data_IF_622387352634
#
_entry.id   IF_622387352634
#
_cell.length_a   1.000
_cell.length_b   1.000
_cell.length_c   1.000
_cell.angle_alpha   90.00
_cell.angle_beta   90.00
_cell.angle_gamma   90.00
#
_symmetry.space_group_name_H-M   'P 1'
#
loop_
_entity.id
_entity.type
_entity.pdbx_description
1 polymer ?
#
# COMPACT_ATOMS: atom_id res chain seq x y z
N UNK A 1 3.85 -52.02 37.36
CA UNK A 1 3.61 -52.47 36.22
C UNK A 1 3.05 -51.02 35.31
N UNK A 2 3.41 -49.93 35.31
CA UNK A 2 3.10 -48.22 35.02
C UNK A 2 4.35 -48.00 33.70
N UNK A 3 4.59 -48.68 32.80
CA UNK A 3 5.12 -47.70 32.07
C UNK A 3 4.63 -46.73 31.30
N UNK A 4 5.00 -45.52 31.51
CA UNK A 4 4.86 -44.05 30.82
C UNK A 4 6.37 -43.85 30.37
N UNK A 5 6.40 -44.30 29.31
CA UNK A 5 8.39 -44.18 28.37
C UNK A 5 8.21 -42.29 28.11
N UNK A 6 9.01 -41.57 28.48
CA UNK A 6 9.45 -39.98 28.59
C UNK A 6 9.40 -40.08 27.07
N UNK A 7 8.35 -39.40 26.62
CA UNK A 7 7.86 -38.21 25.42
C UNK A 7 8.27 -36.83 25.95
N UNK A 8 9.26 -36.36 26.50
CA UNK A 8 10.27 -34.75 26.64
C UNK A 8 11.40 -35.01 25.78
N UNK A 9 11.08 -34.56 24.54
CA UNK A 9 11.52 -34.33 23.41
C UNK A 9 12.27 -33.75 22.22
N UNK A 10 11.03 -32.77 21.81
CA UNK A 10 10.94 -31.90 20.74
C UNK A 10 10.00 -30.79 20.88
N UNK A 11 8.95 -31.40 21.92
CA UNK A 11 7.89 -30.11 21.90
C UNK A 11 8.69 -29.17 22.87
N UNK A 12 9.34 -29.27 23.87
CA UNK A 12 10.02 -28.58 25.01
C UNK A 12 11.19 -27.42 24.37
N UNK A 13 11.79 -27.85 22.95
CA UNK A 13 12.59 -26.74 22.42
C UNK A 13 11.88 -25.53 21.75
N UNK A 14 10.79 -25.87 21.19
CA UNK A 14 9.91 -25.31 20.65
C UNK A 14 9.18 -24.56 21.69
N UNK A 15 8.88 -24.64 22.97
CA UNK A 15 8.01 -24.14 24.03
C UNK A 15 8.93 -22.95 24.11
N UNK A 16 9.63 -23.37 24.94
CA UNK A 16 10.91 -22.29 25.73
C UNK A 16 11.06 -21.20 24.72
N UNK A 17 11.22 -21.26 23.03
CA UNK A 17 11.95 -20.62 21.96
C UNK A 17 10.32 -19.55 21.76
N UNK A 18 9.04 -19.89 21.63
CA UNK A 18 7.56 -19.84 22.09
C UNK A 18 8.06 -18.37 22.83
N UNK A 19 7.66 -19.25 24.24
CA UNK A 19 7.50 -18.06 25.71
C UNK A 19 8.73 -16.90 25.17
N UNK A 20 9.83 -17.00 24.84
CA UNK A 20 10.86 -15.91 24.71
C UNK A 20 10.53 -15.03 23.65
N UNK A 21 9.72 -15.68 22.39
CA UNK A 21 9.42 -15.05 21.41
C UNK A 21 8.03 -14.16 21.91
N UNK A 22 7.59 -14.58 22.47
CA UNK A 22 6.44 -13.87 23.46
C UNK A 22 6.38 -12.72 23.97
N UNK A 23 7.37 -13.02 24.52
CA UNK A 23 8.57 -11.97 25.76
C UNK A 23 8.75 -10.79 25.20
N UNK A 24 9.56 -11.23 24.01
CA UNK A 24 10.43 -10.39 23.28
C UNK A 24 8.93 -9.56 22.40
N UNK A 25 7.85 -10.33 21.99
CA UNK A 25 7.16 -9.58 21.06
C UNK A 25 6.37 -8.18 22.01
N UNK A 26 6.17 -8.71 23.49
CA UNK A 26 5.56 -8.21 24.53
C UNK A 26 6.27 -6.89 24.96
N UNK A 27 8.00 -6.69 25.06
CA UNK A 27 8.78 -6.04 24.82
C UNK A 27 9.05 -4.79 24.07
N UNK A 28 9.04 -5.35 22.75
CA UNK A 28 8.72 -4.37 21.27
C UNK A 28 7.40 -3.57 21.26
N UNK A 29 6.29 -4.33 21.89
CA UNK A 29 4.93 -3.57 22.08
C UNK A 29 5.06 -2.31 23.22
N UNK A 30 5.73 -2.49 24.40
CA UNK A 30 5.75 -1.77 25.35
C UNK A 30 6.82 -0.55 24.87
N UNK A 31 7.67 -0.61 24.01
CA UNK A 31 8.40 0.11 23.19
C UNK A 31 8.11 0.47 22.16
N UNK A 32 7.00 0.46 21.34
CA UNK A 32 6.58 1.16 20.36
C UNK A 32 5.33 2.12 21.19
N UNK A 33 4.69 1.37 22.57
CA UNK A 33 4.25 2.65 23.13
C UNK A 33 4.38 3.58 23.84
N UNK A 34 5.93 3.86 23.81
CA UNK A 34 7.21 4.50 24.60
C UNK A 34 7.23 5.77 23.32
N UNK A 35 7.67 5.09 22.35
CA UNK A 35 7.36 5.82 21.23
C UNK A 35 6.41 6.14 20.55
N UNK A 36 5.30 5.96 20.69
CA UNK A 36 4.10 6.65 20.51
C UNK A 36 3.80 7.71 21.35
N UNK A 37 4.40 7.98 22.51
CA UNK A 37 4.09 9.24 23.02
C UNK A 37 5.51 10.45 22.63
N UNK A 38 6.24 9.84 22.13
CA UNK A 38 7.60 10.89 21.95
C UNK A 38 6.81 11.13 20.35
N UNK A 39 6.11 10.29 19.82
CA UNK A 39 5.93 10.24 17.89
C UNK A 39 4.75 11.36 18.46
N UNK A 40 4.33 11.67 19.29
CA UNK A 40 3.53 13.23 19.60
C UNK A 40 3.96 14.10 19.82
N UNK A 41 4.92 14.21 20.00
CA UNK A 41 6.05 15.45 20.10
C UNK A 41 6.23 15.75 19.01
N UNK A 42 6.86 14.82 18.23
CA UNK A 42 7.54 15.05 17.00
C UNK A 42 6.36 15.25 16.00
N UNK A 43 5.14 14.95 15.70
CA UNK A 43 3.68 15.33 15.37
C UNK A 43 4.00 17.09 16.00
N UNK A 44 4.03 16.94 16.55
CA UNK A 44 3.47 18.65 17.22
C UNK A 44 4.46 19.80 16.48
N UNK A 45 6.10 19.16 16.68
CA UNK A 45 7.16 19.74 15.81
C UNK A 45 6.70 19.66 14.27
N UNK A 46 6.02 18.69 13.94
CA UNK A 46 5.91 18.41 12.36
C UNK A 46 4.67 19.36 11.98
N UNK A 47 3.84 19.22 12.78
CA UNK A 47 2.64 20.42 12.81
C UNK A 47 3.10 21.70 12.66
N UNK A 48 4.06 22.46 13.54
CA UNK A 48 4.30 23.71 13.83
C UNK A 48 5.11 23.89 12.34
N UNK A 49 5.71 23.08 12.20
CA UNK A 49 6.63 23.28 10.56
C UNK A 49 6.19 23.55 9.58
N UNK A 50 5.02 22.51 9.58
CA UNK A 50 3.92 22.32 8.03
C UNK A 50 3.17 23.60 8.20
N UNK A 51 2.45 23.99 9.04
CA UNK A 51 1.62 25.44 9.36
C UNK A 51 2.87 26.39 8.64
N UNK A 52 3.89 26.78 9.02
CA UNK A 52 4.80 27.77 8.62
C UNK A 52 5.30 27.59 7.11
N UNK A 53 5.31 26.16 6.91
CA UNK A 53 5.86 25.42 5.66
C UNK A 53 4.69 26.27 4.18
N UNK A 54 3.47 25.76 5.08
CA UNK A 54 1.92 26.40 4.27
C UNK A 54 2.07 28.02 3.90
N UNK A 55 2.70 29.02 5.30
CA UNK A 55 2.33 30.14 4.96
C UNK A 55 4.14 30.87 3.97
N UNK A 56 4.74 29.87 4.21
CA UNK A 56 5.84 30.18 3.53
C UNK A 56 5.87 29.79 1.98
N UNK A 57 5.16 28.83 1.69
CA UNK A 57 4.90 28.42 -0.05
C UNK A 57 4.41 29.25 -1.18
N UNK A 58 5.26 30.93 -1.10
CA UNK A 58 4.98 31.65 -2.11
C UNK A 58 5.02 30.64 -3.32
N UNK A 59 3.91 30.47 -4.25
CA UNK A 59 4.40 30.47 -5.59
C UNK A 59 3.24 29.89 -6.35
N UNK A 60 1.49 31.38 -6.10
CA UNK A 60 0.90 31.97 -6.84
C UNK A 60 1.41 31.40 -8.41
N UNK A 61 1.32 30.19 -9.43
CA UNK A 61 1.31 30.03 -10.76
C UNK A 61 1.40 28.97 -11.17
N UNK A 62 0.31 27.64 -10.89
CA UNK A 62 -0.25 26.89 -11.53
C UNK A 62 -0.81 25.54 -10.53
N UNK A 63 -2.13 25.12 -11.03
CA UNK A 63 -2.30 24.00 -10.25
C UNK A 63 -1.28 22.68 -10.70
N UNK A 64 -0.36 22.62 -9.42
CA UNK A 64 0.16 21.04 -9.82
C UNK A 64 -0.96 20.01 -9.26
N UNK A 65 -1.06 19.26 -10.41
CA UNK A 65 -2.14 18.62 -11.34
C UNK A 65 -2.34 17.70 -10.03
N UNK A 66 -1.28 16.98 -9.65
CA UNK A 66 -1.26 16.09 -8.40
C UNK A 66 -1.93 16.83 -7.45
N UNK A 67 -1.41 17.57 -7.10
CA UNK A 67 -2.55 18.53 -5.99
C UNK A 67 -3.88 19.25 -5.67
N UNK A 68 -4.13 19.45 -7.08
CA UNK A 68 -5.53 19.73 -7.47
C UNK A 68 -6.39 18.24 -7.66
N UNK A 69 -5.48 17.10 -8.02
CA UNK A 69 -6.45 15.81 -7.64
C UNK A 69 -6.61 14.96 -6.52
N UNK A 70 -5.83 15.50 -5.36
CA UNK A 70 -5.64 15.31 -4.30
C UNK A 70 -6.55 15.70 -3.14
N UNK A 71 -7.22 17.04 -3.44
CA UNK A 71 -8.17 18.09 -3.32
C UNK A 71 -9.22 17.18 -3.88
N UNK A 72 -9.20 17.13 -5.03
CA UNK A 72 -10.66 16.53 -5.80
C UNK A 72 -10.80 15.24 -4.87
N UNK A 73 -9.72 14.84 -4.43
CA UNK A 73 -10.23 13.10 -3.97
C UNK A 73 -10.12 13.56 -2.18
N UNK A 74 -9.47 14.13 -1.22
CA UNK A 74 -9.97 15.04 -0.06
C UNK A 74 -11.71 15.31 0.42
N UNK A 75 -12.37 16.18 -1.33
CA UNK A 75 -13.61 16.56 -1.38
C UNK A 75 -14.36 15.49 -1.61
N UNK A 76 -13.86 14.33 -1.51
CA UNK A 76 -14.86 13.36 -2.09
C UNK A 76 -15.52 12.98 -3.91
N UNK A 77 -15.14 14.47 -4.48
CA UNK A 77 -15.60 14.73 -5.48
C UNK A 77 -14.94 13.04 -6.82
N UNK A 78 -13.60 12.64 -6.03
CA UNK A 78 -13.35 11.29 -7.13
C UNK A 78 -13.01 10.37 -6.28
N UNK A 79 -14.08 9.35 -6.21
CA UNK A 79 -14.03 8.23 -5.65
C UNK A 79 -12.90 6.92 -6.31
N UNK A 80 -12.41 6.28 -5.32
CA UNK A 80 -11.73 5.13 -5.11
C UNK A 80 -10.17 5.54 -6.09
N UNK A 81 -10.38 6.61 -5.08
CA UNK A 81 -8.97 7.40 -5.50
C UNK A 81 -7.84 7.42 -4.10
N UNK A 82 -6.78 6.50 -3.85
CA UNK A 82 -5.63 6.32 -2.63
C UNK A 82 -4.24 7.27 -2.62
N UNK A 83 -4.37 7.76 -3.80
CA UNK A 83 -3.05 8.82 -3.68
C UNK A 83 -1.90 8.21 -4.42
N UNK A 84 -0.57 8.99 -3.98
CA UNK A 84 0.55 8.97 -5.21
C UNK A 84 1.04 7.62 -4.52
N UNK A 85 1.89 6.74 -5.61
CA UNK A 85 2.54 5.59 -5.03
C UNK A 85 3.49 5.49 -3.89
N UNK A 86 3.98 6.84 -4.31
CA UNK A 86 5.23 7.30 -3.19
C UNK A 86 4.46 7.10 -1.50
N UNK A 87 3.40 7.39 -1.51
CA UNK A 87 2.98 8.07 -0.32
C UNK A 87 2.24 6.68 0.52
N UNK A 88 2.10 5.45 -0.37
CA UNK A 88 1.58 4.65 -0.27
C UNK A 88 2.86 3.23 -0.01
N UNK A 89 3.76 3.40 -0.13
CA UNK A 89 4.94 2.72 -0.03
C UNK A 89 6.18 3.06 1.02
N UNK A 90 6.36 2.34 2.19
CA UNK A 90 7.41 2.80 2.85
C UNK A 90 8.48 1.86 2.74
N UNK A 91 10.05 2.03 2.49
CA UNK A 91 11.31 1.17 2.35
C UNK A 91 12.08 1.95 3.62
N UNK A 92 12.81 0.50 3.78
CA UNK A 92 13.99 0.58 4.79
C UNK A 92 14.55 1.61 4.26
N UNK A 93 15.41 2.32 5.57
CA UNK A 93 16.37 3.79 5.26
C UNK A 93 17.37 2.84 4.35
N UNK A 94 18.04 1.76 4.39
CA UNK A 94 19.53 1.44 3.93
C UNK A 94 18.89 1.25 2.32
N UNK A 95 18.02 0.42 2.21
CA UNK A 95 17.48 0.34 0.46
C UNK A 95 16.84 1.85 -0.31
N UNK A 96 16.13 2.70 0.55
CA UNK A 96 15.55 4.07 0.15
C UNK A 96 16.35 4.49 -1.49
N UNK A 97 17.39 5.08 -1.17
CA UNK A 97 18.13 5.59 -2.28
C UNK A 97 17.99 4.31 -3.59
N UNK A 98 18.52 3.52 -3.32
CA UNK A 98 18.04 2.71 -4.20
C UNK A 98 16.92 2.46 -5.02
N UNK A 99 15.57 2.04 -4.26
CA UNK A 99 14.13 2.08 -4.50
C UNK A 99 13.81 3.41 -5.44
N UNK A 100 14.19 4.36 -4.64
CA UNK A 100 13.95 5.74 -5.25
C UNK A 100 14.44 6.00 -6.47
N UNK A 101 15.78 5.87 -6.49
CA UNK A 101 16.50 5.97 -7.87
C UNK A 101 15.65 5.29 -8.84
N UNK A 102 15.78 3.37 -8.34
CA UNK A 102 14.97 2.28 -9.65
C UNK A 102 13.48 2.85 -9.85
N UNK A 103 12.49 3.50 -8.82
CA UNK A 103 11.40 3.65 -9.31
C UNK A 103 11.14 5.57 -9.38
N UNK A 104 12.25 6.19 -9.77
CA UNK A 104 12.32 7.29 -9.82
C UNK A 104 11.45 8.22 -11.26
N UNK A 105 10.54 8.31 -11.33
CA UNK A 105 9.32 8.19 -12.70
C UNK A 105 8.06 7.64 -12.21
N UNK A 106 7.63 6.22 -11.67
CA UNK A 106 6.54 5.14 -11.42
C UNK A 106 6.00 6.11 -9.79
N UNK A 107 6.84 6.82 -9.32
CA UNK A 107 6.62 6.82 -7.39
C UNK A 107 5.27 7.83 -7.67
N UNK A 108 5.45 8.62 -8.64
CA UNK A 108 4.57 10.25 -8.72
C UNK A 108 3.14 9.39 -9.66
N UNK A 109 3.04 8.42 -10.14
CA UNK A 109 1.49 7.99 -10.61
C UNK A 109 0.31 8.04 -8.98
N UNK A 110 -0.49 8.24 -9.28
CA UNK A 110 -2.16 7.98 -9.21
C UNK A 110 -2.46 6.91 -9.13
N UNK A 111 -3.13 6.10 -7.97
CA UNK A 111 -3.31 4.93 -7.43
C UNK A 111 -4.46 4.87 -7.68
N UNK A 112 -5.38 4.20 -7.97
CA UNK A 112 -7.05 3.93 -8.56
C UNK A 112 -7.36 2.67 -8.02
N UNK A 113 -8.66 1.96 -7.79
CA UNK A 113 -9.18 1.14 -7.75
C UNK A 113 -9.89 0.43 -8.99
N UNK A 114 -10.42 1.20 -9.25
CA UNK A 114 -11.54 0.85 -10.22
C UNK A 114 -11.25 1.79 -11.79
N UNK A 115 -11.12 1.03 -12.92
CA UNK A 115 -11.34 1.66 -14.46
C UNK A 115 -12.66 2.86 -14.34
N UNK A 116 -13.39 3.10 -14.01
CA UNK A 116 -14.37 3.61 -14.03
C UNK A 116 -14.22 5.04 -13.34
N UNK A 117 -13.15 4.73 -11.72
CA UNK A 117 -12.29 5.97 -10.73
C UNK A 117 -11.19 6.20 -11.95
N UNK A 118 -10.58 5.89 -12.48
CA UNK A 118 -9.71 6.33 -13.38
C UNK A 118 -10.20 7.11 -14.78
N UNK A 119 -11.21 6.40 -15.73
CA UNK A 119 -11.92 7.65 -16.57
C UNK A 119 -12.33 8.82 -15.84
N UNK A 120 -12.96 9.49 -14.24
CA UNK A 120 -13.18 9.90 -13.18
C UNK A 120 -11.99 10.83 -13.61
N UNK A 121 -11.30 10.37 -12.80
CA UNK A 121 -9.64 10.98 -13.17
C UNK A 121 -9.18 12.36 -14.06
N UNK A 122 -9.60 11.46 -15.06
CA UNK A 122 -8.77 11.45 -16.47
C UNK A 122 -9.65 12.69 -16.90
N UNK A 123 -11.01 13.13 -16.64
CA UNK A 123 -12.21 13.65 -17.36
C UNK A 123 -11.87 14.71 -16.21
N UNK A 124 -11.56 14.95 -14.91
CA UNK A 124 -11.62 15.93 -14.19
C UNK A 124 -10.11 16.72 -14.85
N UNK A 125 -9.37 16.01 -15.22
CA UNK A 125 -7.91 16.87 -15.92
C UNK A 125 -8.26 17.27 -16.40
N UNK A 126 -9.11 16.57 -17.97
CA UNK A 126 -9.45 17.51 -18.92
C UNK A 126 -10.15 19.12 -18.86
N UNK A 127 -11.01 19.09 -18.00
CA UNK A 127 -12.16 19.74 -17.29
C UNK A 127 -11.46 21.39 -16.99
N UNK A 128 -10.75 21.17 -15.86
CA UNK A 128 -9.20 22.23 -15.52
C UNK A 128 -8.52 21.82 -16.59
N UNK A 129 -8.15 21.57 -17.47
CA UNK A 129 -6.80 21.64 -18.14
C UNK A 129 -5.72 21.54 -17.39
N UNK A 130 -5.35 20.33 -16.73
CA UNK A 130 -4.65 20.20 -15.25
C UNK A 130 -3.07 19.84 -16.24
N UNK A 131 -3.11 19.19 -17.22
CA UNK A 131 -2.05 18.14 -17.76
C UNK A 131 -2.46 16.85 -17.94
N UNK A 132 -1.11 16.05 -18.02
CA UNK A 132 -1.57 14.42 -18.15
C UNK A 132 -1.61 13.89 -17.18
N UNK A 133 -2.07 12.93 -16.86
CA UNK A 133 -1.98 12.27 -15.36
C UNK A 133 -2.06 11.25 -16.14
N UNK A 134 -1.06 9.83 -15.20
CA UNK A 134 -0.30 8.41 -14.99
C UNK A 134 -1.82 7.48 -14.04
N UNK A 135 -2.18 7.13 -14.29
CA UNK A 135 -2.92 6.36 -12.93
C UNK A 135 -2.69 4.76 -13.45
N UNK A 136 -2.58 4.26 -11.85
CA UNK A 136 -2.66 2.98 -11.70
C UNK A 136 -3.75 2.07 -11.38
N UNK A 137 -4.22 0.96 -12.19
CA UNK A 137 -5.80 0.63 -11.39
C UNK A 137 -5.41 -0.78 -11.28
N UNK A 138 -5.61 -0.55 -9.97
CA UNK A 138 -5.50 -1.92 -9.19
C UNK A 138 -5.96 -3.16 -9.15
N UNK A 139 -7.50 -3.12 -10.28
CA UNK A 139 -8.22 -4.10 -10.42
C UNK A 139 -6.94 -4.22 -11.97
N UNK A 140 -6.58 -4.08 -12.80
CA UNK A 140 -5.79 -4.78 -13.89
C UNK A 140 -4.40 -5.01 -13.70
N UNK A 141 -3.72 -4.92 -12.37
CA UNK A 141 -2.87 -5.16 -12.25
C UNK A 141 -2.09 -6.76 -12.04
N UNK A 142 -1.52 -7.47 -13.04
CA UNK A 142 -2.05 -8.55 -12.98
C UNK A 142 -0.56 -8.79 -12.22
N UNK A 143 -0.43 -9.93 -11.09
CA UNK A 143 0.56 -10.26 -10.43
C UNK A 143 1.70 -11.45 -11.88
N UNK A 144 3.06 -10.39 -11.46
CA UNK A 144 4.49 -11.12 -11.82
C UNK A 144 5.09 -11.96 -11.25
N UNK A 145 5.50 -13.31 -11.35
CA UNK A 145 7.00 -13.37 -10.41
C UNK A 145 7.38 -13.61 -11.64
N UNK A 146 8.98 -13.60 -11.29
CA UNK A 146 10.23 -13.83 -12.02
C UNK A 146 9.91 -13.33 -13.71
N UNK A 147 8.58 -12.76 -13.77
CA UNK A 147 8.48 -11.58 -15.75
C UNK A 147 7.71 -13.12 -16.37
N UNK A 148 7.20 -14.41 -14.97
CA UNK A 148 5.85 -15.44 -15.76
C UNK A 148 4.83 -15.03 -15.38
N UNK A 149 3.63 -14.32 -15.59
CA UNK A 149 2.52 -14.40 -15.24
C UNK A 149 2.16 -15.50 -14.46
N UNK A 150 1.13 -15.32 -13.32
CA UNK A 150 0.84 -16.27 -12.33
C UNK A 150 -0.11 -17.26 -12.60
N UNK A 151 -1.01 -17.31 -13.68
CA UNK A 151 -1.60 -17.99 -14.14
C UNK A 151 -0.98 -18.80 -14.88
N UNK A 152 0.26 -18.66 -15.33
CA UNK A 152 1.20 -20.17 -15.85
C UNK A 152 1.21 -21.48 -14.89
N UNK A 153 1.59 -20.37 -13.30
CA UNK A 153 1.83 -21.87 -12.27
C UNK A 153 0.74 -23.00 -12.08
N UNK A 154 -0.94 -22.21 -12.02
CA UNK A 154 -1.72 -22.60 -12.06
C UNK A 154 -2.59 -23.73 -12.49
N UNK A 155 -1.71 -23.49 -14.16
CA UNK A 155 -1.91 -24.74 -14.83
C UNK A 155 -1.03 -25.79 -14.92
N UNK A 156 -0.14 -26.06 -14.23
CA UNK A 156 1.21 -26.80 -13.93
C UNK A 156 0.68 -27.50 -12.36
N UNK A 157 -0.10 -26.75 -11.55
CA UNK A 157 -0.78 -27.55 -10.76
C UNK A 157 -1.97 -28.02 -10.31
N UNK A 158 -2.47 -28.10 -11.90
CA UNK A 158 -4.23 -28.76 -11.94
C UNK A 158 -5.36 -28.17 -10.85
N UNK A 159 -5.71 -27.12 -10.05
CA UNK A 159 -6.29 -26.78 -9.66
C UNK A 159 -6.57 -24.94 -10.07
N UNK A 160 -7.67 -25.71 -10.61
CA UNK A 160 -8.67 -24.25 -11.52
C UNK A 160 -8.77 -23.59 -9.97
N UNK A 161 -8.55 -22.33 -10.15
CA UNK A 161 -8.66 -20.91 -8.74
C UNK A 161 -10.40 -21.18 -8.85
N UNK A 162 -10.86 -22.25 -8.62
CA UNK A 162 -12.78 -22.13 -7.87
C UNK A 162 -12.41 -19.97 -7.24
N UNK A 163 -13.28 -19.35 -7.85
CA UNK A 163 -14.01 -17.98 -7.08
C UNK A 163 -13.47 -16.41 -7.65
N UNK A 164 -12.79 -16.62 -8.79
CA UNK A 164 -12.73 -15.07 -9.21
C UNK A 164 -14.06 -14.96 -10.48
N UNK A 165 -15.09 -14.70 -9.88
CA UNK A 165 -16.19 -13.82 -11.33
C UNK A 165 -15.79 -13.06 -11.76
N UNK A 166 -15.27 -13.78 -13.24
CA UNK A 166 -14.92 -12.46 -14.24
C UNK A 166 -16.26 -11.89 -14.28
N UNK A 167 -16.69 -10.56 -13.91
CA UNK A 167 -17.54 -9.28 -14.15
C UNK A 167 -17.66 -8.58 -15.58
N UNK A 168 -18.10 -9.30 -16.79
CA UNK A 168 -17.68 -8.71 -18.06
C UNK A 168 -18.37 -7.04 -18.63
N UNK A 169 -19.15 -6.97 -17.24
CA UNK A 169 -20.14 -5.98 -17.17
C UNK A 169 -21.29 -5.89 -18.29
N UNK A 170 -21.45 -6.87 -18.56
CA UNK A 170 -22.81 -7.41 -19.67
C UNK A 170 -23.45 -8.21 -18.63
N UNK A 171 -23.66 -8.60 -17.76
CA UNK A 171 -24.62 -9.06 -16.86
C UNK A 171 -25.12 -10.81 -17.51
N UNK A 172 -24.98 -11.48 -18.10
CA UNK A 172 -25.18 -12.31 -18.94
C UNK A 172 -24.34 -13.72 -18.56
N UNK A 173 -25.16 -14.47 -17.52
CA UNK A 173 -24.20 -15.69 -16.89
C UNK A 173 -24.81 -16.63 -18.05
N UNK A 174 -23.50 -16.92 -18.62
CA UNK A 174 -24.08 -18.46 -19.44
C UNK A 174 -23.61 -19.51 -18.89
N UNK A 175 -24.88 -20.59 -18.38
CA UNK A 175 -24.33 -21.98 -18.43
C UNK A 175 -23.71 -22.95 -18.93
#
# INVERSE_FOLDING_TARGET
MSSAGSLDCSYCGYSARIQQNEERIAEIYEALKQNGIEGTDIHSKIDSTQVKMQESGGSQGAPNLRKAIMQAAQSGQLRGVHGRLGDLGTVDDVYDVAACTAASGTLDNIVVDNAEAAQAVVEFCKQRRLGRVTCIILDKVGIFVCGRPVRSYLRLLGRDWMGVREDDGNGQMLL
#
